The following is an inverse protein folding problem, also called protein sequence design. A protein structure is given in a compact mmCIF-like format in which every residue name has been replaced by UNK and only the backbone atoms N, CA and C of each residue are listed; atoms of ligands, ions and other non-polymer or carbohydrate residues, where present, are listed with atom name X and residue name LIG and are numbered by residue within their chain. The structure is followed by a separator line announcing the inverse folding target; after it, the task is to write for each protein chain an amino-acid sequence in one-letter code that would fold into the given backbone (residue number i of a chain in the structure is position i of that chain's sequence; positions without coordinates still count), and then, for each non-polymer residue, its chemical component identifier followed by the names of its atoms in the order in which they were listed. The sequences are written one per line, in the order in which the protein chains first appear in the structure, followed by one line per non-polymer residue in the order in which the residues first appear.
data_IF_602455710888
#
_entry.id   IF_602455710888
#
_cell.length_a   1.000
_cell.length_b   1.000
_cell.length_c   1.000
_cell.angle_alpha   90.00
_cell.angle_beta   90.00
_cell.angle_gamma   90.00
#
_symmetry.space_group_name_H-M   'P 1'
#
loop_
_entity.id
_entity.type
_entity.pdbx_description
1 polymer ?
#
# COMPACT_ATOMS: atom_id res chain seq x y z
N UNK A 1 -2.25 -17.58 -18.59
CA UNK A 1 -2.17 -17.27 -17.24
C UNK A 1 -2.12 -18.57 -16.69
N UNK A 2 -1.86 -19.03 -15.64
CA UNK A 2 -2.54 -20.09 -14.43
C UNK A 2 -2.36 -19.05 -12.80
N UNK A 3 -2.86 -19.88 -12.24
CA UNK A 3 -3.02 -19.53 -10.57
C UNK A 3 -2.56 -20.95 -10.11
N UNK A 4 -1.64 -20.59 -9.29
CA UNK A 4 -1.04 -21.41 -8.54
C UNK A 4 -1.22 -21.15 -7.09
N UNK A 5 -1.75 -22.11 -6.23
CA UNK A 5 -2.22 -22.06 -4.74
C UNK A 5 -1.43 -22.73 -3.84
N UNK A 6 -0.51 -21.95 -2.53
CA UNK A 6 0.84 -23.43 -2.13
C UNK A 6 0.01 -23.23 -0.63
N UNK A 7 0.21 -23.92 0.22
CA UNK A 7 0.25 -23.97 1.64
C UNK A 7 1.17 -24.97 2.43
N UNK A 8 1.88 -23.97 3.18
CA UNK A 8 2.76 -24.46 4.15
C UNK A 8 2.04 -23.94 5.83
N UNK A 9 1.81 -24.77 6.28
CA UNK A 9 0.89 -24.66 7.56
C UNK A 9 -0.12 -23.61 7.61
N UNK A 10 0.25 -22.62 8.49
CA UNK A 10 -0.93 -21.50 8.33
C UNK A 10 -0.45 -20.37 7.16
N UNK A 11 0.61 -20.32 6.45
CA UNK A 11 0.93 -19.87 5.21
C UNK A 11 0.47 -20.17 4.20
N UNK A 12 -0.45 -19.49 3.33
CA UNK A 12 -1.28 -19.59 2.04
C UNK A 12 -0.37 -18.72 1.12
N UNK A 13 -0.24 -19.12 -0.15
CA UNK A 13 0.68 -18.36 -1.10
C UNK A 13 -0.31 -18.46 -2.51
N UNK A 14 -0.67 -17.47 -2.70
CA UNK A 14 -1.32 -17.47 -3.87
C UNK A 14 -0.73 -16.68 -4.91
N UNK A 15 -0.13 -17.21 -6.42
CA UNK A 15 0.69 -16.76 -7.39
C UNK A 15 -0.18 -16.64 -8.49
N UNK A 16 0.03 -15.23 -9.60
CA UNK A 16 -0.99 -15.67 -10.84
C UNK A 16 0.49 -15.02 -11.67
N UNK A 17 0.32 -16.31 -12.67
CA UNK A 17 1.54 -16.47 -13.66
C UNK A 17 1.10 -16.27 -15.00
N UNK A 18 1.51 -15.34 -16.03
CA UNK A 18 1.74 -15.44 -17.33
C UNK A 18 2.51 -16.57 -17.62
N UNK A 19 1.75 -18.07 -18.25
CA UNK A 19 2.80 -18.70 -18.55
C UNK A 19 2.91 -19.64 -17.07
N UNK A 20 3.84 -21.00 -17.04
CA UNK A 20 4.06 -21.92 -15.78
C UNK A 20 4.76 -20.77 -14.77
N UNK A 21 4.15 -20.76 -13.15
CA UNK A 21 5.11 -20.04 -12.51
C UNK A 21 6.71 -20.40 -12.07
N UNK A 22 6.74 -21.75 -12.57
CA UNK A 22 8.49 -22.28 -12.21
C UNK A 22 8.94 -21.70 -13.39
N UNK A 23 8.65 -21.12 -14.64
CA UNK A 23 9.33 -20.41 -15.34
C UNK A 23 9.39 -18.99 -15.68
N UNK A 24 11.01 -18.35 -14.99
CA UNK A 24 11.48 -17.13 -15.72
C UNK A 24 11.24 -16.37 -17.02
N UNK A 25 9.67 -16.10 -17.01
CA UNK A 25 9.41 -15.86 -18.13
C UNK A 25 9.58 -14.23 -18.21
N UNK A 26 10.47 -13.77 -18.86
CA UNK A 26 11.28 -12.01 -19.05
C UNK A 26 9.89 -10.97 -19.72
N UNK A 27 8.84 -11.79 -20.30
CA UNK A 27 7.59 -10.63 -20.67
C UNK A 27 6.28 -11.60 -21.03
N UNK A 28 5.41 -10.95 -20.12
CA UNK A 28 3.89 -11.32 -20.13
C UNK A 28 3.10 -10.82 -21.53
N UNK A 29 3.01 -11.54 -22.88
CA UNK A 29 2.41 -11.18 -23.79
C UNK A 29 0.96 -11.77 -23.83
N UNK A 30 0.91 -11.82 -22.41
CA UNK A 30 -0.82 -11.58 -22.21
C UNK A 30 -1.48 -10.73 -22.55
N UNK A 31 -2.20 -10.64 -24.42
CA UNK A 31 -3.25 -10.11 -25.06
C UNK A 31 -4.34 -9.90 -24.25
N UNK A 32 -4.77 -9.05 -23.34
CA UNK A 32 -6.30 -8.79 -22.46
C UNK A 32 -6.27 -10.30 -21.64
N UNK A 33 -5.85 -10.87 -20.56
CA UNK A 33 -5.98 -11.49 -19.40
C UNK A 33 -6.75 -10.28 -18.09
N UNK A 34 -7.59 -10.50 -17.79
CA UNK A 34 -8.12 -9.87 -16.27
C UNK A 34 -8.10 -11.23 -15.57
N UNK A 35 -7.62 -11.10 -14.04
CA UNK A 35 -7.95 -11.78 -12.81
C UNK A 35 -8.35 -10.58 -11.70
N UNK A 36 -9.46 -11.53 -11.74
CA UNK A 36 -10.13 -11.52 -10.33
C UNK A 36 -9.72 -12.03 -9.06
N UNK A 37 -9.00 -11.71 -8.10
CA UNK A 37 -9.44 -12.63 -7.23
C UNK A 37 -9.90 -12.11 -5.86
N UNK A 38 -10.36 -13.08 -4.83
CA UNK A 38 -11.20 -12.66 -3.42
C UNK A 38 -10.71 -13.77 -2.97
N UNK A 39 -9.63 -13.33 -1.74
CA UNK A 39 -9.41 -14.04 -0.65
C UNK A 39 -9.70 -13.76 0.64
N UNK A 40 -9.98 -14.44 1.31
CA UNK A 40 -10.88 -14.30 2.89
C UNK A 40 -9.48 -15.10 3.60
N UNK A 41 -9.01 -13.78 4.47
CA UNK A 41 -8.61 -14.35 6.25
C UNK A 41 -9.05 -14.24 7.35
N UNK A 42 -8.42 -14.87 7.94
CA UNK A 42 -9.09 -14.22 9.43
C UNK A 42 -8.36 -13.41 9.70
N UNK A 43 -9.08 -12.18 10.75
CA UNK A 43 -8.80 -10.65 10.56
C UNK A 43 -7.10 -10.80 10.94
N UNK A 44 -6.97 -11.47 11.93
CA UNK A 44 -5.34 -10.60 12.52
C UNK A 44 -4.48 -11.36 11.36
N UNK A 45 -4.93 -12.03 10.81
CA UNK A 45 -3.52 -12.48 9.49
C UNK A 45 -2.81 -11.11 9.22
N UNK A 46 -1.59 -11.82 8.99
CA UNK A 46 -0.42 -10.91 8.26
C UNK A 46 -0.57 -11.24 6.48
N UNK A 47 -0.54 -10.05 5.98
CA UNK A 47 -0.47 -9.96 4.36
C UNK A 47 0.65 -9.35 3.80
N UNK A 48 0.91 -9.91 2.87
CA UNK A 48 2.07 -9.93 1.97
C UNK A 48 1.09 -9.99 0.60
N UNK A 49 1.09 -8.66 -0.39
CA UNK A 49 0.27 -8.56 -1.29
C UNK A 49 1.79 -7.88 -2.33
N UNK A 50 1.84 -8.51 -3.37
CA UNK A 50 2.94 -8.05 -4.55
C UNK A 50 1.86 -7.91 -6.07
N UNK A 51 1.92 -6.60 -6.42
CA UNK A 51 1.19 -6.72 -7.97
C UNK A 51 1.73 -6.13 -8.92
N UNK A 52 2.34 -6.35 -9.93
CA UNK A 52 2.77 -6.01 -11.15
C UNK A 52 1.93 -4.97 -12.16
N UNK A 53 0.52 -5.26 -12.62
CA UNK A 53 -0.34 -4.51 -12.44
C UNK A 53 -1.83 -4.85 -12.41
N UNK A 54 -2.47 -3.97 -11.33
CA UNK A 54 -3.93 -3.86 -11.43
C UNK A 54 -4.53 -3.01 -9.71
N UNK A 55 -5.62 -3.80 -9.59
CA UNK A 55 -5.80 -3.16 -8.09
C UNK A 55 -6.01 -3.95 -6.90
N UNK A 56 -5.13 -3.63 -5.86
CA UNK A 56 -5.63 -4.73 -4.10
C UNK A 56 -6.80 -3.50 -3.53
N UNK A 57 -7.56 -4.44 -3.04
CA UNK A 57 -8.54 -3.85 -2.55
C UNK A 57 -8.45 -4.57 -0.80
N UNK A 58 -8.27 -4.00 0.53
CA UNK A 58 -7.48 -5.13 1.11
C UNK A 58 -9.19 -4.27 2.56
N UNK A 59 -10.40 -4.83 3.17
CA UNK A 59 -10.92 -4.39 3.86
C UNK A 59 -10.88 -5.72 5.19
N UNK A 60 -11.16 -4.72 6.68
CA UNK A 60 -10.97 -5.46 7.93
C UNK A 60 -10.15 -6.47 8.01
N UNK A 61 -9.16 -6.07 7.87
CA UNK A 61 -7.81 -6.88 7.95
C UNK A 61 -7.21 -5.96 8.77
N UNK A 62 -7.07 -6.88 10.23
CA UNK A 62 -6.24 -5.84 11.13
C UNK A 62 -4.78 -6.57 11.82
N UNK A 63 -3.92 -7.25 11.01
CA UNK A 63 -3.01 -7.57 11.12
C UNK A 63 -1.74 -6.29 10.48
N UNK A 64 -0.78 -7.29 10.65
CA UNK A 64 0.20 -5.97 9.67
C UNK A 64 0.15 -6.70 8.04
N UNK A 65 0.55 -5.56 7.88
CA UNK A 65 0.81 -6.08 6.44
C UNK A 65 1.67 -5.08 5.28
N UNK A 66 1.85 -5.50 4.50
CA UNK A 66 2.86 -5.19 3.69
C UNK A 66 2.29 -5.34 1.91
N UNK A 67 2.13 -3.87 1.22
CA UNK A 67 1.78 -3.88 0.43
C UNK A 67 2.93 -3.50 -0.91
N UNK A 68 3.10 -4.41 -1.93
CA UNK A 68 3.74 -3.46 -3.21
C UNK A 68 3.64 -3.45 -4.69
N UNK A 69 3.30 -2.61 -5.10
CA UNK A 69 2.98 -2.28 -6.68
C UNK A 69 3.82 -1.61 -7.85
N UNK A 70 3.53 -1.85 -8.78
CA UNK A 70 4.18 -1.36 -9.88
C UNK A 70 3.20 -0.15 -10.38
N UNK A 71 2.18 -0.65 -11.18
CA UNK A 71 1.28 0.41 -11.74
C UNK A 71 -0.16 -0.18 -10.93
N UNK A 72 -0.69 1.03 -10.45
CA UNK A 72 -1.87 0.58 -9.42
C UNK A 72 -2.88 1.29 -8.89
N UNK A 73 -3.93 0.72 -7.92
CA UNK A 73 -4.50 1.16 -7.08
C UNK A 73 -3.96 0.34 -6.08
N UNK A 74 -3.45 0.87 -4.30
CA UNK A 74 -3.46 0.08 -3.24
C UNK A 74 -4.84 0.89 -2.37
N UNK A 75 -5.84 -0.13 -2.03
CA UNK A 75 -7.24 0.86 -0.96
C UNK A 75 -6.58 -0.28 0.36
N UNK A 76 -6.62 0.52 1.66
CA UNK A 76 -6.43 -0.69 2.59
C UNK A 76 -7.55 0.15 3.52
N UNK A 77 -8.33 -0.59 4.31
CA UNK A 77 -9.37 -0.09 5.31
C UNK A 77 -9.38 -1.27 6.58
N UNK A 78 -9.31 -0.33 7.17
CA UNK A 78 -9.61 -0.60 8.88
C UNK A 78 -8.39 -1.39 9.01
N UNK A 79 -7.23 -1.18 8.59
CA UNK A 79 -5.92 -1.50 9.54
C UNK A 79 -5.93 -0.66 10.73
N UNK A 80 -4.98 -1.83 11.90
CA UNK A 80 -5.06 -1.47 13.10
C UNK A 80 -3.70 -1.41 13.59
N UNK A 81 -2.79 -2.33 12.86
CA UNK A 81 -1.35 -2.76 13.47
C UNK A 81 -0.39 -1.67 12.03
N UNK A 82 0.79 -2.11 12.12
CA UNK A 82 1.86 -1.99 11.39
C UNK A 82 1.47 -2.26 9.68
N UNK A 83 1.39 -0.84 8.76
CA UNK A 83 1.14 -0.62 7.67
C UNK A 83 2.52 -0.55 6.24
N UNK A 84 2.67 -1.38 5.70
CA UNK A 84 4.19 -0.87 4.45
C UNK A 84 3.32 -0.78 3.38
N UNK A 85 3.92 0.48 2.54
CA UNK A 85 3.10 0.10 1.43
C UNK A 85 4.05 0.77 0.67
N UNK A 86 4.49 0.20 -0.58
CA UNK A 86 5.80 0.28 -2.18
C UNK A 86 4.53 0.48 -3.39
N UNK A 87 5.19 2.05 -3.93
CA UNK A 87 4.20 2.08 -5.37
C UNK A 87 5.23 2.72 -6.32
N UNK A 88 5.17 2.24 -7.46
CA UNK A 88 6.05 2.91 -8.32
C UNK A 88 5.48 4.34 -9.09
N UNK A 89 3.99 3.78 -10.05
CA UNK A 89 3.06 4.37 -10.36
C UNK A 89 2.00 4.43 -10.09
N UNK A 90 1.09 5.01 -9.13
CA UNK A 90 -0.21 4.75 -8.51
C UNK A 90 -1.05 5.52 -7.50
N UNK A 91 -1.83 5.23 -7.65
CA UNK A 91 -2.91 6.04 -5.77
C UNK A 91 -2.68 4.54 -4.80
N UNK A 92 -2.62 5.30 -3.54
CA UNK A 92 -2.34 4.85 -2.20
C UNK A 92 -3.66 5.66 -1.43
N UNK A 93 -4.73 4.87 -1.26
CA UNK A 93 -5.87 5.38 -0.53
C UNK A 93 -5.50 4.29 0.96
N UNK A 94 -5.20 5.01 2.32
CA UNK A 94 -5.45 4.42 3.48
C UNK A 94 -6.24 5.24 4.23
N UNK A 95 -7.24 3.93 4.73
CA UNK A 95 -7.84 4.17 5.93
C UNK A 95 -7.70 3.22 7.00
N UNK A 96 -6.85 3.69 7.97
CA UNK A 96 -6.47 3.06 9.15
C UNK A 96 -7.56 3.13 10.39
N UNK A 97 -7.84 2.37 11.03
CA UNK A 97 -9.14 2.24 12.07
C UNK A 97 -8.56 2.92 13.96
N UNK A 98 -6.69 1.85 13.52
CA UNK A 98 -6.23 2.60 14.90
C UNK A 98 -4.77 3.07 13.59
N UNK A 99 -4.20 4.02 14.19
CA UNK A 99 -2.95 4.58 13.40
C UNK A 99 -1.88 3.65 14.22
N UNK A 100 -1.13 3.04 13.59
CA UNK A 100 0.48 2.46 14.19
C UNK A 100 1.90 2.97 13.32
N UNK A 101 2.53 2.38 13.20
CA UNK A 101 3.68 2.52 12.46
C UNK A 101 3.63 2.32 10.81
N UNK A 102 3.53 3.38 10.24
CA UNK A 102 2.52 3.17 8.70
C UNK A 102 3.95 4.11 8.06
N UNK A 103 4.44 3.18 6.94
CA UNK A 103 5.03 4.07 5.65
C UNK A 103 4.83 3.61 4.23
N UNK A 104 5.11 4.45 3.57
CA UNK A 104 4.41 5.00 2.05
C UNK A 104 5.58 5.48 1.23
N UNK A 105 6.16 4.36 0.38
CA UNK A 105 7.43 4.87 -0.32
C UNK A 105 6.56 5.32 -1.64
N UNK A 106 6.57 5.90 -2.78
CA UNK A 106 5.84 5.84 -4.20
C UNK A 106 6.99 6.84 -4.75
N UNK A 107 7.37 6.13 -6.47
CA UNK A 107 7.87 7.34 -7.22
C UNK A 107 7.24 7.95 -7.93
N UNK A 108 6.09 7.97 -8.43
CA UNK A 108 5.22 8.74 -9.31
C UNK A 108 3.61 8.82 -8.84
N UNK A 109 3.17 9.15 -7.65
CA UNK A 109 1.87 8.39 -6.98
C UNK A 109 1.26 9.29 -6.40
N UNK A 110 -0.33 9.32 -6.02
CA UNK A 110 -0.64 10.14 -5.01
C UNK A 110 -1.15 9.56 -3.97
N UNK A 111 -0.39 10.20 -2.85
CA UNK A 111 -1.29 9.28 -1.30
C UNK A 111 -2.17 9.88 -1.02
N UNK A 112 -2.92 8.96 -0.09
CA UNK A 112 -4.44 9.64 0.25
C UNK A 112 -4.38 9.22 1.70
N UNK A 113 -4.26 9.62 2.85
CA UNK A 113 -4.21 8.79 4.16
C UNK A 113 -5.26 9.58 4.59
N UNK A 114 -5.82 8.81 4.95
CA UNK A 114 -7.62 9.39 6.38
C UNK A 114 -6.97 9.06 7.31
N UNK A 115 -6.91 9.79 8.10
CA UNK A 115 -6.32 10.10 9.64
C UNK A 115 -8.14 9.33 10.86
N UNK A 116 -7.47 8.67 11.84
CA UNK A 116 -8.82 8.46 12.66
C UNK A 116 -8.70 9.30 13.86
N UNK A 117 -10.46 9.93 13.90
CA UNK A 117 -10.79 11.03 14.78
C UNK A 117 -9.96 11.09 15.98
N UNK A 118 -8.67 10.14 16.29
CA UNK A 118 -8.38 9.87 17.30
C UNK A 118 -6.63 9.55 17.33
N UNK A 119 -6.05 10.31 16.22
CA UNK A 119 -5.22 10.31 15.32
C UNK A 119 -4.12 10.75 16.51
N UNK A 120 -2.74 9.52 16.96
CA UNK A 120 -1.89 9.95 17.77
C UNK A 120 -0.71 9.86 16.77
N UNK A 121 -0.14 10.46 16.22
CA UNK A 121 0.94 10.37 15.04
C UNK A 121 1.67 11.73 14.48
N UNK A 122 3.03 11.13 14.60
CA UNK A 122 3.90 12.31 13.85
C UNK A 122 3.75 11.73 12.12
N UNK A 123 3.60 12.76 11.65
CA UNK A 123 3.03 12.12 10.04
C UNK A 123 4.56 13.06 9.45
N UNK A 124 5.56 12.54 8.53
CA UNK A 124 6.43 13.22 8.04
C UNK A 124 6.17 12.36 6.42
N UNK A 125 6.69 13.45 5.91
CA UNK A 125 6.23 13.91 4.34
C UNK A 125 7.55 14.70 4.02
N UNK A 126 8.41 13.34 2.84
CA UNK A 126 9.41 13.98 2.08
C UNK A 126 9.08 13.70 0.79
N UNK A 127 9.49 14.77 -0.15
CA UNK A 127 9.40 14.80 -1.70
C UNK A 127 10.96 15.26 -2.10
N UNK A 128 11.36 15.04 -3.29
CA UNK A 128 11.99 16.16 -4.13
C UNK A 128 10.70 17.25 -5.42
N UNK A 129 9.90 16.39 -5.48
CA UNK A 129 8.68 17.09 -5.69
C UNK A 129 7.01 17.02 -6.01
N UNK A 130 6.01 17.47 -6.02
CA UNK A 130 4.97 17.63 -6.23
C UNK A 130 3.76 18.28 -4.74
N UNK A 131 3.19 17.66 -4.62
CA UNK A 131 2.42 18.75 -3.53
C UNK A 131 1.69 17.96 -2.39
N UNK A 132 2.05 18.94 -1.33
CA UNK A 132 1.24 18.08 0.22
C UNK A 132 0.15 19.18 0.48
N UNK A 133 -1.43 18.93 0.87
CA UNK A 133 -2.73 19.23 0.95
C UNK A 133 -2.91 20.49 -0.34
N UNK A 134 -2.37 20.07 -1.50
CA UNK A 134 -2.70 21.32 -2.04
C UNK A 134 -1.50 22.35 -2.31
N UNK A 135 -0.62 22.39 -1.39
CA UNK A 135 0.31 23.03 -1.78
C UNK A 135 2.02 22.21 -2.34
N UNK A 136 2.48 23.28 -3.14
CA UNK A 136 3.34 22.59 -4.01
C UNK A 136 4.82 22.21 -3.19
N UNK A 137 5.47 21.60 -3.40
CA UNK A 137 6.69 21.02 -1.98
C UNK A 137 8.01 21.17 -3.31
N UNK A 138 8.58 21.49 -3.46
CA UNK A 138 9.93 21.41 -3.96
C UNK A 138 10.96 21.28 -3.27
N UNK A 139 12.03 19.90 -3.44
CA UNK A 139 12.79 19.22 -2.39
C UNK A 139 13.01 19.43 -1.03
N UNK A 140 11.97 18.62 -0.25
CA UNK A 140 11.76 19.15 1.35
C UNK A 140 11.38 17.99 1.94
N UNK A 141 11.37 17.75 3.44
CA UNK A 141 10.46 16.97 4.08
C UNK A 141 9.27 18.13 5.10
N UNK A 142 7.83 17.78 5.07
CA UNK A 142 7.28 18.34 5.87
C UNK A 142 6.62 17.30 7.28
N UNK A 143 6.47 18.37 8.15
CA UNK A 143 6.23 17.09 9.52
C UNK A 143 4.69 17.67 9.65
N UNK A 144 3.81 17.06 10.34
CA UNK A 144 2.61 17.36 11.03
C UNK A 144 2.28 16.45 12.23
N UNK A 145 2.37 16.65 13.62
CA UNK A 145 2.24 15.75 14.73
C UNK A 145 0.65 16.07 15.17
N UNK A 146 0.06 15.02 15.48
CA UNK A 146 -1.03 14.92 15.94
C UNK A 146 -1.09 14.01 17.13
N UNK A 147 -2.54 14.56 18.24
CA UNK A 147 -1.92 13.97 19.66
C UNK A 147 -0.27 14.08 20.45
N UNK A 148 -0.53 12.95 20.84
CA UNK A 148 1.22 12.71 21.36
C UNK A 148 2.43 12.90 20.34
N UNK A 149 1.99 11.92 19.16
CA UNK A 149 2.88 11.61 17.79
C UNK A 149 3.57 10.99 18.75
N UNK A 150 2.97 9.39 19.52
CA UNK A 150 3.63 8.19 19.61
C UNK A 150 3.84 7.14 18.77
N UNK A 151 2.71 7.30 17.29
CA UNK A 151 3.50 6.69 16.43
C UNK A 151 4.03 7.21 15.25
N UNK A 152 4.86 6.70 14.32
CA UNK A 152 5.25 7.50 13.37
C UNK A 152 4.35 6.40 11.86
N UNK A 153 4.59 7.55 11.29
CA UNK A 153 3.96 7.71 9.94
C UNK A 153 4.76 8.64 9.04
N UNK A 154 5.26 7.59 8.05
CA UNK A 154 6.46 8.24 7.13
C UNK A 154 6.17 8.00 5.36
N UNK A 155 5.59 9.26 4.66
CA UNK A 155 5.72 9.08 3.48
C UNK A 155 6.37 9.61 2.65
N UNK A 156 7.27 8.92 1.47
CA UNK A 156 8.24 8.88 1.13
C UNK A 156 7.78 9.35 -0.12
N UNK A 157 8.10 10.24 -1.59
CA UNK A 157 7.96 10.21 -2.88
C UNK A 157 9.19 11.19 -3.71
N UNK A 158 9.61 11.27 -4.64
CA UNK A 158 9.80 11.18 -5.59
C UNK A 158 8.78 12.63 -6.66
N UNK A 159 8.15 12.13 -7.21
CA UNK A 159 6.86 13.29 -7.99
C UNK A 159 5.75 12.87 -7.50
N UNK A 160 4.92 13.30 -6.15
CA UNK A 160 3.85 12.48 -5.88
C UNK A 160 3.14 13.75 -4.72
N UNK A 161 1.60 13.90 -4.82
CA UNK A 161 1.00 14.21 -3.77
C UNK A 161 0.96 13.60 -2.96
N UNK A 162 0.99 13.94 -1.44
CA UNK A 162 0.41 13.74 -0.17
C UNK A 162 -1.36 14.37 0.46
N UNK A 163 -2.12 13.87 0.17
CA UNK A 163 -3.67 14.31 0.87
C UNK A 163 -4.07 13.88 1.89
N UNK A 164 -3.95 14.70 2.83
CA UNK A 164 -4.26 14.00 4.75
C UNK A 164 -6.11 14.57 4.72
N UNK A 165 -6.65 13.29 5.11
CA UNK A 165 -7.77 13.93 5.06
C UNK A 165 -7.93 13.33 6.75
N UNK A 166 -8.82 14.62 7.47
CA UNK A 166 -8.94 14.88 9.14
C UNK A 166 -10.14 14.08 9.31
#
# INVERSE_FOLDING_TARGET
MSVEVSQDGDAVEVKVCCGPCEAKQQSCRAEHGSVRLTVKVPRASELDVSVVNGAVVVKGVTGPQQHATVNGRVEVNGSERRLSVSTVEGEVVLAPKKLEDTEVTTVSGNVRLKLPERADARVEFSSVGGSFNGSSVALGSRKKTYGAGTHEVEVSTVSGSLTLQE
#
